data_IF_980897598412
#
_entry.id   IF_980897598412
#
_cell.length_a   1.000
_cell.length_b   1.000
_cell.length_c   1.000
_cell.angle_alpha   90.00
_cell.angle_beta   90.00
_cell.angle_gamma   90.00
#
_symmetry.space_group_name_H-M   'P 1'
#
loop_
_entity.id
_entity.type
_entity.pdbx_description
1 polymer ?
#
# COMPACT_ATOMS: atom_id res chain seq x y z
N UNK A 1 62.15 -42.24 -17.74
CA UNK A 1 61.92 -43.18 -17.05
C UNK A 1 60.66 -43.62 -16.80
N UNK A 2 60.03 -44.29 -17.57
CA UNK A 2 59.38 -45.79 -17.06
C UNK A 2 57.82 -45.75 -16.47
N UNK A 3 57.18 -45.91 -17.53
CA UNK A 3 55.72 -46.83 -17.27
C UNK A 3 55.37 -47.43 -16.08
N UNK A 4 53.79 -47.49 -16.23
CA UNK A 4 52.72 -48.49 -16.59
C UNK A 4 51.60 -48.12 -16.28
N UNK A 5 50.57 -48.27 -17.11
CA UNK A 5 49.46 -49.05 -17.64
C UNK A 5 48.64 -50.12 -16.60
N UNK A 6 47.71 -50.01 -16.86
CA UNK A 6 46.70 -51.41 -16.08
C UNK A 6 45.65 -50.80 -16.30
N UNK A 7 44.62 -50.56 -16.76
CA UNK A 7 43.51 -52.04 -17.42
C UNK A 7 43.00 -52.74 -16.45
N UNK A 8 41.25 -52.55 -16.46
CA UNK A 8 40.20 -53.35 -17.22
C UNK A 8 39.65 -54.55 -15.20
N UNK A 9 38.36 -53.84 -14.81
CA UNK A 9 37.60 -54.98 -15.18
C UNK A 9 36.07 -54.38 -15.39
N UNK A 10 35.16 -54.73 -16.27
CA UNK A 10 33.89 -55.04 -16.18
C UNK A 10 33.33 -56.35 -15.67
N UNK A 11 32.41 -55.81 -14.51
CA UNK A 11 31.71 -57.10 -13.63
C UNK A 11 29.91 -57.11 -14.44
N UNK A 12 29.54 -57.49 -15.37
CA UNK A 12 28.02 -57.28 -15.42
C UNK A 12 27.40 -58.48 -13.96
N UNK A 13 26.58 -58.08 -13.32
CA UNK A 13 25.62 -58.94 -12.68
C UNK A 13 24.39 -58.49 -12.79
N UNK A 14 23.16 -58.82 -13.40
CA UNK A 14 22.13 -58.78 -13.48
C UNK A 14 21.37 -60.00 -12.48
N UNK A 15 20.46 -59.54 -11.52
CA UNK A 15 19.76 -60.53 -10.71
C UNK A 15 18.59 -59.87 -9.89
N UNK A 16 17.26 -60.14 -10.17
CA UNK A 16 16.13 -60.98 -9.93
C UNK A 16 15.21 -59.72 -9.14
N UNK A 17 14.01 -59.59 -9.87
CA UNK A 17 12.74 -58.73 -8.99
C UNK A 17 12.25 -60.26 -8.08
N UNK A 18 11.95 -59.34 -6.70
CA UNK A 18 11.27 -60.01 -6.00
C UNK A 18 10.37 -59.46 -5.75
N UNK A 19 9.08 -59.34 -6.20
CA UNK A 19 7.92 -58.39 -5.70
C UNK A 19 7.31 -58.64 -5.09
N UNK A 20 6.94 -57.34 -3.45
CA UNK A 20 6.46 -57.14 -2.63
C UNK A 20 5.05 -56.56 -2.60
N UNK A 21 4.03 -57.52 -3.21
CA UNK A 21 2.67 -56.80 -3.33
C UNK A 21 2.21 -56.36 -1.86
N UNK A 22 2.47 -54.99 -1.71
CA UNK A 22 1.33 -54.20 -0.41
C UNK A 22 0.11 -54.45 -0.65
N UNK A 23 -0.85 -54.69 -0.33
CA UNK A 23 -2.37 -54.40 -0.40
C UNK A 23 -2.56 -53.24 0.09
N UNK A 24 -2.83 -52.28 -0.91
CA UNK A 24 -3.70 -51.11 -0.81
C UNK A 24 -5.35 -51.18 0.15
N UNK A 25 -5.03 -50.74 1.00
CA UNK A 25 -6.44 -50.77 1.74
C UNK A 25 -7.21 -49.47 0.82
N UNK A 26 -8.18 -49.84 0.79
CA UNK A 26 -9.03 -48.84 -0.18
C UNK A 26 -9.41 -47.70 0.87
N UNK A 27 -9.08 -46.27 1.74
CA UNK A 27 -9.78 -45.34 2.20
C UNK A 27 -11.14 -44.84 1.18
N UNK A 28 -12.05 -45.33 1.80
CA UNK A 28 -13.75 -44.61 1.33
C UNK A 28 -13.50 -43.30 1.83
N UNK A 29 -13.85 -42.47 1.61
CA UNK A 29 -13.85 -41.04 1.49
C UNK A 29 -13.33 -39.73 0.74
N UNK A 30 -12.91 -39.66 -0.47
CA UNK A 30 -12.92 -38.81 -1.03
C UNK A 30 -14.48 -38.76 -1.92
N UNK A 31 -14.76 -37.28 -1.57
CA UNK A 31 -15.68 -36.50 -1.90
C UNK A 31 -15.35 -35.84 -3.55
N UNK A 32 -15.84 -36.42 -4.52
CA UNK A 32 -15.27 -35.86 -5.68
C UNK A 32 -15.55 -33.97 -5.58
N UNK A 33 -14.84 -33.34 -5.57
CA UNK A 33 -14.77 -31.93 -5.77
C UNK A 33 -15.24 -31.32 -7.46
N UNK A 34 -16.60 -31.06 -7.41
CA UNK A 34 -17.22 -30.46 -8.52
C UNK A 34 -16.76 -29.80 -8.58
N UNK A 35 -15.03 -29.70 -9.90
CA UNK A 35 -14.89 -28.86 -10.84
C UNK A 35 -16.08 -28.26 -11.54
N UNK A 36 -16.57 -27.07 -10.65
CA UNK A 36 -17.23 -26.37 -12.16
C UNK A 36 -16.04 -25.65 -12.81
N UNK A 37 -15.98 -26.25 -14.12
CA UNK A 37 -15.58 -25.72 -15.36
C UNK A 37 -16.64 -24.65 -15.78
N UNK A 38 -16.91 -23.70 -15.03
CA UNK A 38 -17.11 -22.58 -16.11
C UNK A 38 -16.15 -21.71 -16.87
N UNK A 39 -16.11 -22.01 -18.10
CA UNK A 39 -15.33 -21.72 -19.24
C UNK A 39 -15.78 -20.15 -18.84
N UNK A 40 -15.53 -18.81 -17.77
CA UNK A 40 -15.22 -18.02 -18.09
C UNK A 40 -14.09 -17.64 -18.57
N UNK A 41 -14.79 -16.55 -19.40
CA UNK A 41 -13.73 -16.12 -20.74
C UNK A 41 -12.58 -14.92 -19.61
N UNK A 42 -11.19 -15.91 -19.67
CA UNK A 42 -10.64 -14.61 -18.74
C UNK A 42 -10.24 -13.65 -19.56
N UNK A 43 -10.41 -12.61 -19.08
CA UNK A 43 -10.58 -11.07 -19.02
C UNK A 43 -9.04 -10.88 -19.24
N UNK A 44 -8.67 -9.81 -20.28
CA UNK A 44 -7.32 -9.65 -20.66
C UNK A 44 -7.67 -8.08 -20.60
N UNK A 45 -6.58 -6.99 -20.29
CA UNK A 45 -6.82 -6.00 -20.34
C UNK A 45 -6.24 -5.40 -21.78
N UNK A 46 -7.09 -4.18 -22.52
CA UNK A 46 -6.22 -3.94 -23.64
C UNK A 46 -5.33 -3.69 -23.70
N UNK A 47 -4.91 -2.88 -24.74
CA UNK A 47 -3.24 -2.95 -25.06
C UNK A 47 -3.45 -1.34 -25.32
N UNK A 48 -2.04 -0.46 -24.97
CA UNK A 48 -1.87 0.65 -25.31
C UNK A 48 -0.98 0.41 -26.62
N UNK A 49 -0.95 1.37 -27.34
CA UNK A 49 -0.50 1.50 -28.90
C UNK A 49 1.10 0.88 -29.15
N UNK A 50 1.70 1.09 -28.29
CA UNK A 50 3.43 0.32 -28.02
C UNK A 50 3.30 -1.26 -27.25
N UNK A 51 2.01 -1.57 -27.20
CA UNK A 51 1.42 -2.80 -26.88
C UNK A 51 2.05 -2.96 -25.43
N UNK A 52 2.18 -2.29 -24.34
CA UNK A 52 1.75 -2.95 -22.96
C UNK A 52 0.82 -2.76 -22.90
N UNK A 53 0.22 -3.28 -21.49
CA UNK A 53 -1.34 -3.78 -20.76
C UNK A 53 -1.54 -2.16 -20.37
N UNK A 54 -2.60 -1.93 -20.63
CA UNK A 54 -3.56 -0.13 -20.57
C UNK A 54 -4.66 -0.72 -19.05
N UNK A 55 -3.48 0.13 -18.09
CA UNK A 55 -3.56 0.64 -17.49
C UNK A 55 -4.02 2.30 -17.04
N UNK A 56 -4.66 2.79 -17.76
CA UNK A 56 -4.84 4.36 -18.08
C UNK A 56 -6.54 4.39 -17.70
N UNK A 57 -6.75 5.36 -17.06
CA UNK A 57 -7.69 5.74 -16.34
C UNK A 57 -7.81 6.38 -14.70
N UNK A 58 -8.97 6.74 -14.39
CA UNK A 58 -8.96 7.50 -12.76
C UNK A 58 -9.74 5.86 -12.16
N UNK A 59 -9.60 5.91 -11.01
CA UNK A 59 -8.94 5.05 -10.19
C UNK A 59 -9.64 5.51 -8.71
N UNK A 60 -10.63 5.05 -7.42
CA UNK A 60 -10.90 5.54 -6.62
C UNK A 60 -9.96 4.43 -5.66
N UNK A 61 -9.35 5.31 -4.92
CA UNK A 61 -8.39 4.89 -3.53
C UNK A 61 -9.19 4.35 -2.37
N UNK A 62 -10.45 3.88 -2.60
CA UNK A 62 -11.38 4.17 -1.13
C UNK A 62 -11.42 2.41 -0.99
N UNK A 63 -11.61 1.85 0.23
CA UNK A 63 -12.15 0.99 0.86
C UNK A 63 -12.66 0.70 2.12
N UNK A 64 -13.77 -0.12 2.51
CA UNK A 64 -13.96 -0.20 3.82
C UNK A 64 -13.56 -1.52 4.91
N UNK A 65 -12.30 -2.20 4.07
CA UNK A 65 -11.36 -2.98 4.25
C UNK A 65 -10.34 -1.89 5.32
N UNK A 66 -10.22 -2.78 6.40
CA UNK A 66 -9.05 -2.33 7.24
C UNK A 66 -8.13 -2.88 6.90
N UNK A 67 -6.74 -1.79 7.00
CA UNK A 67 -5.44 -2.39 6.99
C UNK A 67 -5.28 -3.47 7.73
N UNK A 68 -5.46 -3.50 9.51
CA UNK A 68 -5.04 -4.87 9.72
C UNK A 68 -6.72 -5.11 10.18
N UNK A 69 -6.21 -6.61 10.20
CA UNK A 69 -7.54 -7.73 10.60
C UNK A 69 -8.09 -7.00 12.16
N UNK A 70 -9.64 -6.81 11.94
CA UNK A 70 -9.86 -7.07 13.12
C UNK A 70 -9.99 -8.06 14.13
N UNK A 71 -9.68 -8.04 15.75
CA UNK A 71 -9.35 -9.04 16.35
C UNK A 71 -10.18 -10.15 16.85
N UNK A 72 -11.81 -9.84 16.50
CA UNK A 72 -12.62 -10.44 16.47
C UNK A 72 -13.27 -11.19 15.40
N UNK A 73 -12.43 -11.15 14.37
CA UNK A 73 -12.47 -12.06 13.02
C UNK A 73 -11.40 -13.29 13.24
N UNK A 74 -9.97 -13.44 14.08
CA UNK A 74 -9.25 -14.34 14.35
C UNK A 74 -8.47 -14.32 13.14
N UNK A 75 -7.80 -15.89 12.44
CA UNK A 75 -7.45 -16.47 11.33
C UNK A 75 -8.58 -15.92 9.97
N UNK A 76 -9.59 -15.64 9.95
CA UNK A 76 -10.26 -15.06 9.05
C UNK A 76 -9.84 -14.37 7.70
N UNK A 77 -9.88 -14.75 6.58
CA UNK A 77 -8.83 -13.63 5.78
C UNK A 77 -10.45 -13.35 4.74
N UNK A 78 -10.88 -14.07 4.37
CA UNK A 78 -12.27 -13.30 3.60
C UNK A 78 -13.78 -13.56 4.65
N UNK A 79 -14.48 -12.61 4.03
CA UNK A 79 -15.96 -12.54 4.61
C UNK A 79 -16.12 -13.28 3.24
N UNK A 80 -17.57 -14.37 3.80
CA UNK A 80 -18.18 -15.17 2.64
C UNK A 80 -19.04 -14.14 2.04
N UNK A 81 -19.84 -14.58 1.15
CA UNK A 81 -20.91 -13.77 -0.12
C UNK A 81 -22.03 -13.36 1.06
N UNK A 82 -22.60 -14.15 2.38
CA UNK A 82 -23.50 -13.58 2.57
C UNK A 82 -23.08 -12.72 3.56
N UNK A 83 -21.72 -12.90 4.44
CA UNK A 83 -21.15 -12.12 5.17
C UNK A 83 -20.70 -10.71 4.91
N UNK A 84 -20.06 -10.64 3.76
CA UNK A 84 -20.45 -9.39 2.58
C UNK A 84 -21.28 -8.75 1.98
N UNK A 85 -22.50 -8.96 2.39
CA UNK A 85 -23.86 -8.74 2.02
C UNK A 85 -24.53 -7.86 2.84
N UNK A 86 -24.21 -8.81 4.25
CA UNK A 86 -24.91 -8.20 5.13
C UNK A 86 -24.15 -7.04 5.52
N UNK A 87 -22.86 -6.97 5.48
CA UNK A 87 -21.80 -5.80 5.66
C UNK A 87 -22.23 -4.95 4.95
N UNK A 88 -22.39 -5.20 3.73
CA UNK A 88 -22.91 -3.74 2.50
C UNK A 88 -24.31 -3.24 2.93
N UNK A 89 -24.90 -4.10 3.48
CA UNK A 89 -26.58 -3.41 3.76
C UNK A 89 -26.28 -2.72 4.89
N UNK A 90 -25.52 -2.79 6.28
CA UNK A 90 -24.85 -2.03 7.26
C UNK A 90 -24.72 -0.74 6.75
N UNK A 91 -23.47 -0.59 5.59
CA UNK A 91 -22.93 0.09 4.88
C UNK A 91 -24.04 1.31 4.40
N UNK A 92 -25.01 0.77 3.74
CA UNK A 92 -25.89 1.68 3.39
C UNK A 92 -26.92 2.10 4.19
N UNK A 93 -26.84 1.79 5.37
CA UNK A 93 -27.95 1.84 6.37
C UNK A 93 -27.49 3.09 7.19
N UNK A 94 -25.90 3.47 6.97
CA UNK A 94 -25.12 4.86 7.82
C UNK A 94 -24.44 3.84 8.60
N UNK A 95 -24.24 2.53 8.76
CA UNK A 95 -23.72 1.95 10.07
C UNK A 95 -22.63 1.22 9.48
N UNK A 96 -21.42 2.53 9.68
CA UNK A 96 -20.14 1.98 9.90
C UNK A 96 -19.11 1.52 10.11
N UNK A 97 -18.98 0.11 10.31
CA UNK A 97 -18.23 -0.32 10.91
C UNK A 97 -16.73 0.49 12.07
N UNK A 98 -16.92 0.80 13.43
CA UNK A 98 -16.07 1.24 14.14
C UNK A 98 -14.11 0.96 13.70
N UNK A 99 -14.41 -0.25 13.36
CA UNK A 99 -12.68 -0.38 12.81
C UNK A 99 -12.76 -0.50 11.10
N UNK A 100 -13.80 0.16 10.73
CA UNK A 100 -13.48 0.46 9.03
C UNK A 100 -12.61 1.62 9.18
N UNK A 101 -11.06 1.35 8.66
CA UNK A 101 -9.99 2.54 8.58
C UNK A 101 -10.56 3.64 7.53
N UNK A 102 -11.32 4.46 8.04
CA UNK A 102 -11.58 5.96 7.32
C UNK A 102 -10.15 6.47 6.67
N UNK A 103 -8.91 6.26 6.94
CA UNK A 103 -8.30 6.84 6.68
C UNK A 103 -7.63 7.69 8.20
N UNK A 104 -6.30 8.25 8.85
CA UNK A 104 -6.71 8.43 10.03
C UNK A 104 -7.54 9.70 9.91
N UNK A 105 -8.52 9.70 10.24
CA UNK A 105 -9.24 10.81 10.60
C UNK A 105 -8.84 11.42 11.32
N UNK A 106 -9.11 13.31 10.67
CA UNK A 106 -8.39 13.85 12.04
C UNK A 106 -8.48 13.37 13.41
N UNK A 107 -7.94 13.94 14.53
CA UNK A 107 -7.96 14.66 15.60
C UNK A 107 -9.28 14.26 16.13
N UNK A 108 -9.93 13.66 16.69
CA UNK A 108 -11.50 13.62 17.45
C UNK A 108 -12.11 15.05 17.57
N UNK A 109 -11.48 16.54 17.51
CA UNK A 109 -11.91 17.53 18.13
C UNK A 109 -12.45 18.32 16.72
N UNK A 110 -11.95 17.46 15.23
CA UNK A 110 -12.57 18.31 14.38
C UNK A 110 -13.46 17.47 13.67
N UNK A 111 -15.09 17.38 13.61
CA UNK A 111 -15.58 16.91 13.36
C UNK A 111 -15.96 17.05 11.57
N UNK A 112 -15.16 16.85 11.17
CA UNK A 112 -15.63 17.11 9.60
C UNK A 112 -16.66 16.87 9.04
N UNK A 113 -18.15 16.85 9.18
CA UNK A 113 -18.97 16.08 8.09
C UNK A 113 -18.94 15.82 6.77
N UNK A 114 -18.24 15.02 6.65
CA UNK A 114 -18.29 15.35 4.65
C UNK A 114 -19.41 15.04 4.01
N UNK A 115 -20.71 14.55 4.60
CA UNK A 115 -21.84 14.62 4.18
C UNK A 115 -22.57 16.13 3.66
N UNK A 116 -21.69 17.28 4.33
CA UNK A 116 -22.10 18.70 4.45
C UNK A 116 -21.37 18.95 2.95
N UNK A 117 -20.79 18.25 2.20
CA UNK A 117 -19.81 18.79 1.40
C UNK A 117 -20.47 17.77 0.08
N UNK A 118 -21.29 16.89 0.51
CA UNK A 118 -22.37 15.97 -0.33
C UNK A 118 -21.20 15.13 -0.66
N UNK A 119 -19.95 14.36 0.30
CA UNK A 119 -19.49 13.16 0.12
C UNK A 119 -20.10 12.00 1.04
N UNK A 120 -21.12 11.53 0.27
CA UNK A 120 -22.01 9.95 0.98
C UNK A 120 -21.25 8.51 0.51
N UNK A 121 -20.91 8.55 1.60
CA UNK A 121 -20.03 6.90 1.76
C UNK A 121 -21.00 5.99 0.58
N UNK A 122 -22.03 5.98 1.08
CA UNK A 122 -23.23 5.18 0.47
C UNK A 122 -23.12 5.37 -1.35
N UNK A 123 -22.42 6.23 -1.67
CA UNK A 123 -22.37 6.38 -3.26
C UNK A 123 -21.24 6.44 -3.49
N UNK A 124 -20.08 6.05 -2.78
CA UNK A 124 -18.89 6.02 -3.08
C UNK A 124 -18.09 4.69 -3.68
N UNK A 125 -17.69 4.87 -5.11
CA UNK A 125 -17.65 3.65 -6.04
C UNK A 125 -16.73 3.09 -5.03
N UNK A 126 -16.75 1.38 -4.27
CA UNK A 126 -16.02 1.15 -3.77
C UNK A 126 -15.90 -0.37 -4.71
N UNK A 127 -14.06 -0.45 -4.74
CA UNK A 127 -14.22 -2.23 -5.30
C UNK A 127 -14.01 -2.58 -3.85
N UNK A 128 -14.37 -4.00 -3.72
CA UNK A 128 -13.81 -4.89 -2.75
C UNK A 128 -13.19 -6.31 -3.45
N UNK A 129 -12.34 -7.54 -2.81
CA UNK A 129 -12.67 -8.64 -3.13
C UNK A 129 -12.35 -9.48 -1.38
N UNK A 130 -13.54 -9.22 -0.86
CA UNK A 130 -13.97 -9.34 0.49
C UNK A 130 -12.94 -9.65 1.45
N UNK A 131 -12.01 -9.29 1.26
CA UNK A 131 -10.75 -9.08 2.54
C UNK A 131 -11.40 -8.97 3.83
N UNK A 132 -10.78 -9.38 5.12
CA UNK A 132 -11.21 -8.56 6.24
C UNK A 132 -9.58 -7.89 6.76
N UNK A 133 -8.90 -7.83 5.93
CA UNK A 133 -7.77 -6.70 6.22
C UNK A 133 -7.20 -6.73 4.73
N UNK A 134 -6.63 -5.28 4.51
CA UNK A 134 -6.08 -4.99 3.13
C UNK A 134 -4.78 -5.91 3.59
N UNK A 135 -4.23 -6.50 4.48
CA UNK A 135 -2.16 -6.87 4.82
C UNK A 135 -2.97 -8.85 3.94
N UNK A 136 -2.04 -9.24 3.31
CA UNK A 136 -2.40 -10.22 2.76
C UNK A 136 -1.32 -11.10 3.84
N UNK A 137 -2.36 -12.56 3.87
CA UNK A 137 -1.82 -13.46 4.73
C UNK A 137 -2.41 -13.73 6.02
N UNK A 138 -2.07 -15.09 6.22
CA UNK A 138 -3.00 -15.63 7.65
C UNK A 138 -2.74 -14.54 8.68
N UNK A 139 -2.20 -13.89 8.90
CA UNK A 139 -2.05 -12.81 10.33
C UNK A 139 -2.98 -11.83 9.66
N UNK A 140 -3.05 -11.53 9.01
CA UNK A 140 -3.56 -9.75 8.53
C UNK A 140 -3.24 -8.87 9.50
N UNK A 141 -2.52 -8.39 9.90
CA UNK A 141 -1.70 -7.72 10.80
C UNK A 141 -0.24 -7.00 10.43
N UNK A 142 0.54 -5.87 10.20
CA UNK A 142 1.99 -5.68 9.94
C UNK A 142 2.38 -6.02 11.08
N UNK A 143 3.81 -6.76 10.52
CA UNK A 143 4.64 -7.80 11.78
C UNK A 143 5.09 -6.40 12.71
N UNK A 144 5.46 -7.02 14.23
CA UNK A 144 5.72 -5.61 15.19
C UNK A 144 6.93 -5.03 14.76
N UNK A 145 7.17 -4.34 14.81
CA UNK A 145 8.48 -3.16 14.86
C UNK A 145 9.31 -3.48 16.04
N UNK A 146 10.70 -4.13 15.12
CA UNK A 146 11.73 -3.83 15.54
C UNK A 146 12.10 -3.27 17.00
N UNK A 147 12.40 -3.48 17.99
CA UNK A 147 12.38 -2.32 19.55
C UNK A 147 13.61 -1.47 19.10
N UNK A 148 14.80 -1.64 17.97
CA UNK A 148 15.99 -0.59 17.88
C UNK A 148 14.44 0.44 17.11
N UNK A 149 13.59 0.17 16.26
CA UNK A 149 13.20 1.02 15.21
C UNK A 149 12.17 1.50 16.52
N UNK A 150 11.41 1.51 17.58
CA UNK A 150 10.35 1.90 18.38
C UNK A 150 11.87 2.76 19.10
N UNK A 151 12.64 2.27 19.38
CA UNK A 151 13.56 3.91 20.41
C UNK A 151 13.94 4.83 19.09
N UNK A 152 14.38 4.13 17.80
CA UNK A 152 14.49 5.31 17.31
C UNK A 152 13.28 6.44 17.16
N UNK A 153 12.16 5.54 16.88
CA UNK A 153 10.61 6.93 16.62
C UNK A 153 10.53 7.11 18.18
N UNK A 154 11.01 7.14 18.90
CA UNK A 154 10.47 7.43 20.29
C UNK A 154 11.67 8.76 20.48
N UNK A 155 12.73 8.55 19.80
CA UNK A 155 13.87 9.85 20.40
C UNK A 155 13.90 10.29 19.74
N UNK A 156 13.13 10.60 18.08
CA UNK A 156 12.65 11.33 17.34
C UNK A 156 11.47 12.13 17.53
N UNK A 157 10.43 11.39 18.28
CA UNK A 157 9.36 11.85 18.88
C UNK A 157 9.68 13.20 20.25
N UNK A 158 10.54 12.29 20.61
CA UNK A 158 11.15 13.50 21.92
C UNK A 158 11.98 14.42 21.50
N UNK A 159 12.58 14.44 20.49
CA UNK A 159 13.38 15.51 20.14
C UNK A 159 12.55 16.75 19.61
N UNK A 160 11.59 16.13 18.93
CA UNK A 160 10.18 17.44 18.52
C UNK A 160 9.69 17.75 19.79
N UNK A 161 9.38 17.62 20.57
CA UNK A 161 8.02 17.68 22.28
C UNK A 161 9.02 18.41 22.17
N UNK A 162 8.13 19.48 22.36
CA UNK A 162 8.10 21.36 23.15
C UNK A 162 9.02 22.22 21.75
N UNK A 163 9.35 21.75 20.81
CA UNK A 163 9.57 22.36 19.59
C UNK A 163 8.57 22.06 18.35
N UNK A 164 7.68 21.86 18.30
CA UNK A 164 6.84 21.44 17.50
C UNK A 164 6.06 23.17 16.31
N UNK A 165 6.24 24.08 17.06
CA UNK A 165 6.60 25.37 16.67
C UNK A 165 7.59 26.65 16.28
N UNK A 166 8.79 25.89 16.71
CA UNK A 166 9.98 26.84 16.41
C UNK A 166 10.29 26.98 15.25
N UNK A 167 9.79 26.12 14.01
CA UNK A 167 10.23 26.65 12.66
C UNK A 167 8.85 25.67 12.14
N UNK A 168 8.63 26.45 10.21
CA UNK A 168 8.08 25.89 9.33
C UNK A 168 8.66 23.94 9.48
N UNK A 169 9.46 23.86 9.83
CA UNK A 169 10.62 22.78 9.28
C UNK A 169 10.30 21.39 10.42
N UNK A 170 9.39 21.91 11.73
CA UNK A 170 8.89 21.04 12.68
C UNK A 170 7.84 20.72 12.27
N UNK A 171 7.05 21.20 11.97
CA UNK A 171 5.78 21.00 11.61
C UNK A 171 5.64 19.26 10.48
N UNK A 172 4.62 19.01 10.49
CA UNK A 172 4.13 17.87 9.34
C UNK A 172 4.51 17.90 8.05
N UNK A 173 4.69 17.16 7.15
CA UNK A 173 4.64 17.29 5.95
C UNK A 173 3.34 17.93 5.08
N UNK A 174 2.47 17.30 5.81
CA UNK A 174 0.72 17.27 5.23
C UNK A 174 0.28 18.85 5.99
N UNK A 175 1.10 19.60 7.06
CA UNK A 175 0.82 21.20 7.22
C UNK A 175 1.43 21.98 6.32
N UNK A 176 2.54 21.86 5.82
CA UNK A 176 3.39 21.90 4.77
C UNK A 176 3.31 22.00 3.31
N UNK A 177 2.29 21.14 2.87
CA UNK A 177 1.63 20.96 1.79
C UNK A 177 2.97 20.30 1.09
N UNK A 178 3.69 19.63 1.64
CA UNK A 178 4.65 19.15 0.81
C UNK A 178 4.60 17.45 0.21
N UNK A 179 3.40 16.62 1.39
CA UNK A 179 2.85 15.47 1.36
C UNK A 179 2.10 14.71 2.20
N UNK A 180 0.95 14.39 1.86
CA UNK A 180 -0.53 14.11 2.58
C UNK A 180 -0.02 12.58 2.65
N UNK A 181 -1.12 12.12 3.63
CA UNK A 181 -0.68 10.90 4.29
C UNK A 181 -1.55 9.91 3.27
N UNK A 182 -1.92 10.17 2.10
CA UNK A 182 -2.42 8.92 1.14
C UNK A 182 -1.51 9.46 0.11
N UNK A 183 -0.67 9.87 0.02
CA UNK A 183 -0.05 9.94 -1.75
C UNK A 183 1.41 9.50 -0.97
N UNK A 184 1.34 9.25 0.45
CA UNK A 184 2.90 8.60 0.62
C UNK A 184 3.26 7.15 -0.42
N UNK A 185 4.43 6.78 0.06
CA UNK A 185 4.38 5.74 -0.95
C UNK A 185 4.95 4.66 0.10
N UNK A 186 4.28 3.15 0.44
CA UNK A 186 2.84 2.71 -0.13
C UNK A 186 1.57 3.36 -0.15
N UNK A 187 0.83 3.96 -1.34
CA UNK A 187 -0.41 4.55 -1.09
C UNK A 187 -1.29 3.69 -0.26
N UNK A 188 -2.03 4.22 1.29
CA UNK A 188 -3.08 3.90 1.47
C UNK A 188 -4.65 4.48 1.16
N UNK A 189 -5.41 3.73 1.63
CA UNK A 189 -6.77 3.91 1.14
C UNK A 189 -7.18 5.43 1.87
N UNK A 190 -7.84 6.72 1.00
CA UNK A 190 -8.00 7.82 1.80
C UNK A 190 -9.55 7.55 2.06
N UNK A 191 -9.97 8.65 2.83
CA UNK A 191 -11.22 9.48 2.98
C UNK A 191 -11.90 9.23 1.42
N UNK A 192 -13.45 9.28 1.46
CA UNK A 192 -13.98 9.08 0.49
C UNK A 192 -13.91 10.20 0.02
N UNK A 193 -13.10 10.97 0.14
CA UNK A 193 -13.20 12.46 -0.94
C UNK A 193 -11.59 13.02 -1.31
N UNK A 194 -11.06 13.23 -2.85
CA UNK A 194 -9.78 13.49 -3.03
C UNK A 194 -8.84 12.19 -2.88
N UNK A 195 -9.71 10.91 -3.23
CA UNK A 195 -8.87 10.01 -3.79
C UNK A 195 -8.46 9.49 -4.66
N UNK A 196 -8.85 9.80 -5.72
CA UNK A 196 -9.16 9.67 -7.12
C UNK A 196 -7.51 9.54 -7.64
N UNK A 197 -6.67 8.41 -8.25
CA UNK A 197 -5.56 8.06 -8.77
C UNK A 197 -6.14 8.17 -10.15
N UNK A 198 -4.95 9.06 -10.98
CA UNK A 198 -5.50 8.83 -12.27
C UNK A 198 -3.50 8.26 -13.15
N UNK A 199 -3.97 7.79 -13.75
CA UNK A 199 -3.03 6.55 -14.64
C UNK A 199 -2.59 7.23 -16.00
N UNK A 200 -1.70 7.47 -16.27
CA UNK A 200 -1.47 8.30 -17.76
C UNK A 200 -0.26 6.82 -18.40
N UNK A 201 -0.15 6.32 -19.08
CA UNK A 201 1.19 5.71 -20.26
C UNK A 201 1.31 6.32 -21.51
N UNK A 202 2.51 6.22 -21.18
CA UNK A 202 3.34 7.00 -22.53
C UNK A 202 4.78 6.15 -22.47
N UNK A 203 5.25 5.97 -24.02
CA UNK A 203 6.09 5.06 -24.69
C UNK A 203 7.20 5.59 -23.20
N UNK A 204 7.72 3.98 -22.35
CA UNK A 204 9.05 4.07 -21.49
C UNK A 204 8.78 4.83 -20.59
N UNK A 205 7.38 5.07 -20.23
CA UNK A 205 7.27 5.56 -18.54
C UNK A 205 5.17 5.27 -18.71
N UNK A 206 5.33 5.78 -17.09
CA UNK A 206 4.29 5.76 -16.51
C UNK A 206 3.69 6.81 -15.71
N UNK A 207 3.01 7.25 -15.50
CA UNK A 207 2.57 8.29 -14.33
C UNK A 207 1.65 8.14 -13.42
N UNK A 208 1.65 8.18 -12.17
CA UNK A 208 0.61 8.49 -11.33
C UNK A 208 0.37 9.84 -11.21
N UNK A 209 -0.87 10.26 -10.92
CA UNK A 209 -1.18 11.49 -10.84
C UNK A 209 -2.20 11.03 -9.21
N UNK A 210 -1.95 11.62 -8.45
CA UNK A 210 -2.81 12.07 -6.64
C UNK A 210 -3.83 13.61 -7.15
N UNK A 211 -5.23 12.61 -6.68
CA UNK A 211 -5.91 13.95 -6.72
C UNK A 211 -5.52 15.12 -5.85
N UNK A 212 -5.37 14.45 -4.51
CA UNK A 212 -4.83 15.04 -3.22
C UNK A 212 -3.40 15.85 -3.80
N UNK A 213 -2.85 16.81 -3.05
CA UNK A 213 -1.99 17.33 -3.39
C UNK A 213 -1.04 17.88 -4.70
N UNK A 214 -1.72 16.92 -5.73
CA UNK A 214 -1.28 16.89 -7.28
C UNK A 214 -0.34 16.29 -7.34
N UNK A 215 0.05 15.35 -6.19
CA UNK A 215 1.31 14.32 -6.26
C UNK A 215 1.25 13.68 -7.45
N UNK A 216 2.32 13.51 -8.14
CA UNK A 216 2.92 13.44 -9.69
C UNK A 216 4.25 12.45 -9.00
N UNK A 217 3.87 11.20 -10.00
CA UNK A 217 5.34 9.98 -9.94
C UNK A 217 5.00 9.44 -11.22
N UNK A 218 6.23 10.25 -11.88
CA UNK A 218 6.69 9.47 -13.07
C UNK A 218 7.46 8.65 -13.12
N UNK A 219 7.12 7.78 -13.30
CA UNK A 219 7.60 5.91 -13.40
C UNK A 219 8.76 5.50 -14.64
N UNK A 220 9.98 5.88 -14.65
CA UNK A 220 10.70 5.24 -16.07
C UNK A 220 10.66 3.64 -16.13
N UNK A 221 9.96 3.46 -17.18
CA UNK A 221 9.73 2.10 -17.82
C UNK A 221 10.61 1.40 -19.02
N UNK A 222 11.98 2.11 -18.83
CA UNK A 222 12.75 1.74 -20.16
C UNK A 222 13.99 1.05 -19.76
N UNK A 223 13.99 0.79 -18.22
CA UNK A 223 14.83 -0.39 -17.72
C UNK A 223 16.52 0.19 -17.08
N UNK A 224 16.07 2.36 -16.58
CA UNK A 224 17.23 2.61 -16.45
C UNK A 224 17.71 2.16 -14.58
N UNK A 225 18.53 1.85 -14.31
CA UNK A 225 18.67 2.01 -12.91
C UNK A 225 17.94 3.48 -11.75
N UNK A 226 18.06 2.99 -10.76
CA UNK A 226 18.20 4.10 -9.96
C UNK A 226 18.90 4.74 -9.51
N UNK A 227 18.32 6.49 -9.24
CA UNK A 227 19.48 7.33 -8.87
C UNK A 227 20.33 6.61 -8.23
N UNK A 228 21.76 8.12 -8.03
CA UNK A 228 22.49 7.35 -6.76
C UNK A 228 21.60 7.78 -5.34
N UNK A 229 22.09 6.30 -4.47
CA UNK A 229 21.65 6.44 -3.27
C UNK A 229 22.04 7.14 -2.60
N UNK A 230 23.11 8.27 -2.51
CA UNK A 230 23.17 10.03 -2.07
C UNK A 230 22.31 11.20 -2.82
N UNK A 231 21.31 10.48 -3.68
CA UNK A 231 20.05 11.57 -3.48
C UNK A 231 19.02 11.06 -3.18
N UNK A 232 18.26 11.67 -2.00
CA UNK A 232 17.10 11.26 -1.11
C UNK A 232 15.83 11.73 -1.21
N UNK A 233 14.58 11.77 -1.87
CA UNK A 233 13.50 12.06 -1.84
C UNK A 233 12.50 11.42 -1.21
N UNK A 234 11.28 12.45 -0.97
CA UNK A 234 10.09 12.25 -0.17
C UNK A 234 9.22 10.83 -0.77
N UNK A 235 9.31 10.45 -2.20
CA UNK A 235 8.71 9.86 -2.46
C UNK A 235 9.21 8.54 -3.09
N UNK A 236 10.85 8.66 -2.55
CA UNK A 236 11.73 7.99 -3.19
C UNK A 236 12.01 8.00 -4.72
N UNK A 237 12.89 7.39 -5.50
CA UNK A 237 13.22 7.07 -6.60
C UNK A 237 12.46 5.60 -7.23
N UNK A 238 11.53 5.68 -8.70
CA UNK A 238 11.06 4.83 -8.80
C UNK A 238 11.38 4.50 -10.61
N UNK A 239 11.34 3.22 -10.51
CA UNK A 239 11.27 2.37 -11.75
C UNK A 239 10.63 1.38 -12.08
N UNK A 240 9.99 1.40 -13.35
CA UNK A 240 9.09 0.24 -13.83
C UNK A 240 9.91 -0.28 -14.59
N UNK A 241 9.43 -1.86 -14.57
CA UNK A 241 8.98 -2.77 -15.92
C UNK A 241 8.12 -3.57 -15.89
N UNK A 242 7.39 -4.56 -16.74
CA UNK A 242 6.25 -5.14 -17.11
C UNK A 242 6.66 -6.78 -16.79
N UNK A 243 5.49 -7.09 -15.89
CA UNK A 243 5.76 -8.84 -15.82
C UNK A 243 4.10 -9.05 -16.05
N UNK A 244 4.34 -9.70 -17.77
CA UNK A 244 3.15 -9.88 -17.90
C UNK A 244 2.30 -8.85 -18.38
N UNK A 245 0.58 -8.95 -17.72
CA UNK A 245 -0.11 -7.82 -17.39
C UNK A 245 -0.13 -6.94 -15.97
N UNK A 246 0.91 -7.05 -15.37
CA UNK A 246 1.47 -6.18 -14.33
C UNK A 246 2.38 -5.26 -14.85
N UNK A 247 2.17 -4.12 -14.31
CA UNK A 247 3.38 -2.84 -14.06
C UNK A 247 4.33 -3.43 -12.45
N UNK A 248 5.08 -3.49 -12.33
CA UNK A 248 6.23 -3.57 -11.44
C UNK A 248 6.33 -2.76 -10.60
N UNK A 249 6.74 -1.76 -10.39
CA UNK A 249 7.91 -0.74 -9.64
C UNK A 249 8.28 -0.80 -8.32
N UNK A 250 9.67 -0.95 -8.35
CA UNK A 250 10.52 -0.69 -7.55
C UNK A 250 11.29 0.70 -7.25
N UNK A 251 11.09 0.66 -6.01
CA UNK A 251 11.24 2.27 -5.00
C UNK A 251 11.84 2.70 -4.03
N UNK A 252 13.03 3.13 -3.88
CA UNK A 252 14.23 3.08 -2.70
C UNK A 252 14.57 5.05 -2.84
N UNK A 253 15.70 5.24 -2.21
CA UNK A 253 16.11 6.11 -2.05
C UNK A 253 15.08 7.37 -1.05
N UNK A 254 14.21 7.06 -0.25
CA UNK A 254 13.56 7.58 0.89
C UNK A 254 14.19 8.83 1.40
N UNK A 255 13.57 9.63 2.08
CA UNK A 255 14.60 10.04 3.24
C UNK A 255 13.75 9.53 4.46
N UNK A 256 14.83 10.30 5.59
CA UNK A 256 13.90 9.79 6.65
C UNK A 256 13.08 10.86 7.47
N UNK A 257 12.41 11.72 6.54
CA UNK A 257 11.62 12.54 6.97
C UNK A 257 9.78 11.86 6.37
N UNK A 258 10.21 11.02 5.72
CA UNK A 258 9.28 10.22 4.84
C UNK A 258 8.57 9.58 6.40
N UNK A 259 9.42 8.80 6.62
CA UNK A 259 8.72 7.76 7.70
C UNK A 259 7.65 6.98 7.71
N UNK A 260 7.49 6.40 6.67
CA UNK A 260 6.32 5.54 6.37
C UNK A 260 6.34 4.60 7.71
N UNK A 261 4.94 4.50 8.13
CA UNK A 261 5.02 3.70 9.59
C UNK A 261 6.26 3.65 10.30
N UNK A 262 7.05 4.85 10.61
CA UNK A 262 8.27 4.72 11.33
C UNK A 262 9.79 3.86 10.86
N UNK A 263 9.33 3.70 9.03
CA UNK A 263 10.38 3.56 8.49
C UNK A 263 11.48 4.82 8.18
N UNK A 264 12.40 4.64 7.43
CA UNK A 264 13.39 5.39 7.17
C UNK A 264 14.13 5.04 5.50
N UNK A 265 14.97 5.39 6.02
CA UNK A 265 16.02 5.91 4.46
C UNK A 265 16.38 4.01 3.64
N UNK A 266 15.86 3.09 4.96
CA UNK A 266 16.20 1.98 4.41
C UNK A 266 14.89 1.23 3.82
N UNK A 267 14.19 2.35 3.71
CA UNK A 267 12.52 1.61 3.04
C UNK A 267 12.76 0.99 1.69
N UNK A 268 12.62 0.09 1.29
CA UNK A 268 12.29 -0.33 0.06
C UNK A 268 10.57 -0.80 -0.27
N UNK A 269 10.07 -0.51 -1.46
CA UNK A 269 9.18 -1.04 -1.66
C UNK A 269 8.91 -1.44 -3.43
N UNK A 270 7.79 -2.45 -3.11
CA UNK A 270 7.68 -3.04 -4.81
C UNK A 270 6.25 -3.30 -4.70
N UNK A 271 5.58 -2.24 -5.54
CA UNK A 271 4.54 -1.84 -6.13
C UNK A 271 3.81 -2.73 -7.58
N UNK A 272 2.91 -3.43 -7.11
CA UNK A 272 1.94 -3.96 -8.85
C UNK A 272 0.87 -3.31 -8.79
N UNK A 273 1.23 -3.15 -9.62
CA UNK A 273 -0.05 -2.83 -10.91
C UNK A 273 -0.96 -3.56 -11.70
N UNK A 274 -2.48 -4.27 -11.42
CA UNK A 274 -2.63 -5.26 -12.68
C UNK A 274 -4.32 -5.02 -12.74
N UNK A 275 -4.94 -5.21 -13.62
CA UNK A 275 -6.40 -5.10 -13.74
C UNK A 275 -6.74 -6.78 -13.72
N UNK A 276 -7.61 -7.13 -12.92
CA UNK A 276 -8.46 -8.15 -12.65
C UNK A 276 -9.72 -8.29 -13.76
N UNK A 277 -10.33 -7.31 -13.80
CA UNK A 277 -11.15 -7.08 -14.58
C UNK A 277 -11.58 -5.37 -15.29
N UNK A 278 -12.37 -5.41 -16.26
CA UNK A 278 -12.70 -4.36 -16.65
C UNK A 278 -12.97 -2.61 -15.62
N UNK A 279 -13.44 -2.87 -14.49
CA UNK A 279 -14.19 -2.20 -13.43
C UNK A 279 -13.07 -2.11 -12.53
N UNK A 280 -11.72 -2.72 -12.67
CA UNK A 280 -11.06 -2.68 -11.30
C UNK A 280 -9.66 -2.66 -11.38
N UNK A 281 -8.71 -1.80 -10.74
CA UNK A 281 -7.26 -1.10 -10.32
C UNK A 281 -7.08 -2.42 -9.42
N UNK A 282 -6.18 -3.32 -9.33
CA UNK A 282 -5.86 -3.76 -8.27
C UNK A 282 -4.05 -3.67 -7.87
N UNK A 283 -4.09 -2.84 -6.93
CA UNK A 283 -2.65 -2.12 -6.64
C UNK A 283 -2.24 -3.21 -5.22
N UNK A 284 -1.29 -3.48 -5.59
CA UNK A 284 -0.43 -4.21 -4.36
C UNK A 284 0.81 -3.82 -4.16
N UNK A 285 1.72 -3.80 -2.58
CA UNK A 285 2.28 -3.57 -2.19
C UNK A 285 3.31 -4.11 -1.27
N UNK A 286 4.80 -4.41 -1.53
CA UNK A 286 5.46 -4.94 -0.39
C UNK A 286 6.40 -4.02 0.09
N UNK A 287 5.90 -4.17 1.39
CA UNK A 287 7.32 -3.42 1.98
C UNK A 287 8.65 -3.93 2.93
N UNK A 288 9.16 -3.50 2.37
CA UNK A 288 10.92 -4.46 3.09
C UNK A 288 11.36 -2.91 4.24
N UNK A 289 11.83 -3.34 5.07
CA UNK A 289 13.03 -2.69 6.26
C UNK A 289 13.33 -3.35 6.78
N UNK A 290 14.40 -3.85 6.67
CA UNK A 290 14.84 -4.88 8.04
C UNK A 290 15.37 -3.87 8.88
N UNK A 291 15.72 -2.40 9.09
CA UNK A 291 15.87 -1.89 10.39
C UNK A 291 14.27 -1.65 11.19
N UNK A 292 13.33 -1.84 10.68
CA UNK A 292 11.86 -1.55 11.09
C UNK A 292 11.31 -2.72 11.26
N UNK A 293 10.99 -3.61 10.47
CA UNK A 293 10.67 -4.95 10.80
C UNK A 293 11.30 -6.25 9.98
N UNK A 294 11.10 -7.02 11.24
CA UNK A 294 11.84 -8.56 11.05
C UNK A 294 11.43 -9.16 9.54
N UNK A 295 10.51 -8.90 9.09
CA UNK A 295 10.32 -9.64 7.84
C UNK A 295 9.35 -8.42 6.86
N UNK A 296 8.99 -8.72 5.34
CA UNK A 296 8.26 -8.23 4.76
C UNK A 296 6.90 -8.22 5.14
N UNK A 297 6.32 -7.30 4.51
CA UNK A 297 4.68 -7.50 4.69
C UNK A 297 4.39 -6.72 3.41
N UNK A 298 3.23 -7.44 2.73
CA UNK A 298 2.45 -7.00 2.02
C UNK A 298 0.87 -6.58 1.98
N UNK A 299 0.57 -5.81 1.36
CA UNK A 299 -0.76 -5.46 1.19
C UNK A 299 -1.48 -4.88 -0.15
N UNK A 300 -2.99 -5.36 -0.14
CA UNK A 300 -3.69 -5.37 -1.43
C UNK A 300 -5.01 -4.74 -1.54
N UNK A 301 -4.69 -3.74 -2.26
CA UNK A 301 -6.25 -2.17 -2.35
C UNK A 301 -6.71 -2.71 -3.90
N UNK A 302 -8.05 -3.37 -3.52
CA UNK A 302 -8.63 -3.22 -5.21
C UNK A 302 -9.37 -1.67 -4.84
N UNK A 303 -9.27 -1.16 -6.24
CA UNK A 303 -9.63 -0.02 -6.39
C UNK A 303 -11.02 0.43 -7.64
N UNK A 304 -11.89 1.35 -7.43
CA UNK A 304 -12.86 1.14 -8.41
C UNK A 304 -12.92 1.65 -9.60
N UNK A 305 -12.71 1.53 -10.98
CA UNK A 305 -12.45 2.39 -12.13
C UNK A 305 -13.68 3.63 -11.52
N UNK A 306 -13.25 5.19 -11.77
CA UNK A 306 -14.15 6.24 -11.34
C UNK A 306 -14.36 6.61 -12.78
N UNK A 307 -15.33 7.76 -12.79
CA UNK A 307 -15.61 8.29 -13.59
C UNK A 307 -15.01 10.15 -13.18
N UNK A 308 -13.78 10.65 -13.78
CA UNK A 308 -13.32 11.66 -13.25
C UNK A 308 -14.03 13.14 -13.96
N UNK A 309 -13.97 13.96 -13.80
CA UNK A 309 -12.41 14.52 -13.66
C UNK A 309 -11.99 14.01 -12.39
N UNK A 310 -10.21 14.87 -12.47
CA UNK A 310 -9.79 14.43 -11.02
C UNK A 310 -9.45 15.94 -10.86
N UNK A 311 -10.05 16.89 -9.79
CA UNK A 311 -9.57 17.97 -9.40
C UNK A 311 -8.78 18.90 -8.59
N UNK A 312 -8.68 19.93 -8.67
CA UNK A 312 -7.39 20.15 -8.16
C UNK A 312 -7.72 20.61 -6.94
N UNK A 313 -6.42 20.20 -6.37
CA UNK A 313 -5.94 20.33 -4.54
C UNK A 313 -5.49 21.55 -4.75
N UNK A 314 -5.83 22.50 -4.07
CA UNK A 314 -5.30 24.14 -3.70
C UNK A 314 -4.89 23.87 -2.14
N UNK A 315 -4.37 23.22 -2.09
CA UNK A 315 -3.26 22.93 -0.33
C UNK A 315 -3.20 24.29 0.27
N UNK A 316 -2.10 25.01 -0.86
CA UNK A 316 -1.85 26.37 -0.36
C UNK A 316 -2.58 27.47 -0.36
N UNK A 317 -3.29 27.08 -0.89
CA UNK A 317 -4.63 28.66 -0.81
C UNK A 317 -5.08 28.77 0.35
N UNK A 318 -5.64 28.23 1.17
CA UNK A 318 -5.89 28.51 2.73
C UNK A 318 -4.84 28.23 3.88
N UNK A 319 -3.92 27.29 3.75
CA UNK A 319 -3.11 27.04 4.17
C UNK A 319 -2.13 27.99 4.57
N UNK A 320 -1.58 28.87 4.00
CA UNK A 320 -0.63 30.11 4.48
C UNK A 320 -1.48 30.48 5.81
N UNK A 321 -2.59 31.45 5.84
CA UNK A 321 -3.18 31.97 6.43
C UNK A 321 -3.07 31.05 8.45
N UNK A 322 -3.68 29.85 7.67
CA UNK A 322 -3.72 29.12 9.06
C UNK A 322 -2.23 28.53 10.00
N UNK A 323 -1.50 28.33 8.74
CA UNK A 323 0.21 27.88 8.96
C UNK A 323 1.08 28.85 9.89
N UNK A 324 0.65 30.40 9.21
CA UNK A 324 1.24 31.52 9.20
C UNK A 324 0.68 31.74 10.68
N UNK A 325 -0.50 31.60 10.73
CA UNK A 325 -0.94 31.88 12.21
C UNK A 325 -0.95 31.38 13.14
N UNK A 326 -0.55 29.91 13.29
CA UNK A 326 -0.33 28.85 14.37
C UNK A 326 1.00 29.28 14.55
N UNK A 327 2.03 29.49 14.13
CA UNK A 327 3.80 29.76 14.10
C UNK A 327 3.27 31.48 14.64
N UNK A 328 2.88 32.20 14.30
CA UNK A 328 2.63 33.57 15.52
C UNK A 328 2.45 33.42 16.24
N UNK A 329 1.30 32.70 16.49
CA UNK A 329 0.48 32.26 18.03
C UNK A 329 1.19 31.75 19.22
N UNK A 330 2.05 30.81 18.75
CA UNK A 330 2.98 30.15 19.57
C UNK A 330 4.39 31.29 19.71
N UNK A 331 4.51 31.80 19.23
CA UNK A 331 5.57 32.54 19.12
C UNK A 331 4.86 33.61 20.14
N UNK A 332 4.46 34.42 20.68
CA UNK A 332 3.36 35.36 21.10
C UNK A 332 2.73 34.54 22.89
N UNK A 333 2.51 33.63 22.67
CA UNK A 333 2.45 32.52 23.52
C UNK A 333 4.01 32.13 24.75
N UNK A 334 5.28 32.25 23.87
CA UNK A 334 6.38 32.03 24.44
C UNK A 334 6.50 33.07 24.75
N UNK A 335 6.88 34.64 24.53
CA UNK A 335 6.93 35.78 25.12
C UNK A 335 5.85 36.16 25.86
N UNK A 336 5.06 35.58 25.67
CA UNK A 336 4.19 36.18 27.16
C UNK A 336 4.13 35.10 28.23
N UNK A 337 4.98 34.02 28.47
CA UNK A 337 5.23 33.05 29.12
C UNK A 337 6.64 33.98 29.72
N UNK A 338 7.50 34.02 28.74
CA UNK A 338 9.15 34.46 29.06
C UNK A 338 8.99 35.78 29.97
N UNK A 339 7.56 36.67 29.68
CA UNK A 339 7.65 38.03 30.27
C UNK A 339 6.84 37.56 31.91
N UNK A 340 5.81 36.47 31.83
CA UNK A 340 5.37 36.10 33.75
C UNK A 340 6.61 35.44 34.52
N UNK A 341 7.16 34.89 33.80
CA UNK A 341 9.21 34.34 34.49
C UNK A 341 9.58 35.11 34.98
N UNK A 342 10.02 36.17 33.78
CA UNK A 342 10.65 37.30 34.37
C UNK A 342 10.30 38.61 35.77
N UNK A 343 8.78 38.36 35.77
CA UNK A 343 8.16 39.01 37.09
C UNK A 343 8.21 38.43 38.36
#
# INVERSE_FOLDING_TARGET
>A
MTTRRSLASIIVLAATLAGLALAQVPVRGQVPASRSTSTAKTWTPPRTPDGQPDLQGVYANATLTPLERPKGLGAKEFYTEHEFAELMKRIQQGIVPEEADLGNAAPQDVRYDLSLYGFDLTKATLASNRRTSLIVGPEGVVPPMLPEARKRNAERAAKNKGHEFDSYENRPLQERCILMAQERIPMLPGAADNNLLQIVEGPGYVVLLHEIDHATRVIPTDGRPHISQKIREYQGDSVGHWEGNTLVVDTTNFTDLTAFRGSGEKLHLVERFSRPDEKTLLYQFTVEDPATWDKPWTAEIPMAKAQGPVYEWACHEGNYDEFVTILRGARVAEEEAARKAAK
#
